data_IF_574151154812
#
_entry.id   IF_574151154812
#
_cell.length_a   1.000
_cell.length_b   1.000
_cell.length_c   1.000
_cell.angle_alpha   90.00
_cell.angle_beta   90.00
_cell.angle_gamma   90.00
#
_symmetry.space_group_name_H-M   'P 1'
#
loop_
_entity.id
_entity.type
_entity.pdbx_description
1 polymer ?
#
# COMPACT_ATOMS: atom_id res chain seq x y z
N UNK A 1 -4.78 20.16 -17.58
CA UNK A 1 -5.57 19.89 -16.42
C UNK A 1 -4.71 19.04 -16.03
N UNK A 2 -3.77 20.17 -14.87
CA UNK A 2 -2.53 19.53 -14.04
C UNK A 2 -3.49 18.41 -13.14
N UNK A 3 -3.24 17.18 -13.39
CA UNK A 3 -3.37 15.89 -12.32
C UNK A 3 -2.47 16.79 -11.35
N UNK A 4 -2.96 16.99 -10.07
CA UNK A 4 -2.44 17.05 -9.00
C UNK A 4 -1.80 16.10 -8.13
N UNK A 5 0.14 16.71 -7.89
CA UNK A 5 0.24 15.14 -7.72
C UNK A 5 -0.28 14.58 -6.55
N UNK A 6 -0.96 14.73 -5.39
CA UNK A 6 -2.05 14.40 -4.82
C UNK A 6 -2.79 12.99 -5.26
N UNK A 7 -3.30 13.43 -6.41
CA UNK A 7 -4.18 11.98 -7.27
C UNK A 7 -3.15 10.94 -7.72
N UNK A 8 -1.86 11.27 -7.68
CA UNK A 8 -0.85 9.98 -8.42
C UNK A 8 -0.53 9.73 -6.98
N UNK A 9 -0.18 10.38 -6.12
CA UNK A 9 0.11 9.58 -4.71
C UNK A 9 -1.04 8.24 -4.29
N UNK A 10 -2.19 9.18 -4.24
CA UNK A 10 -3.26 8.82 -3.72
C UNK A 10 -3.45 7.24 -4.26
N UNK A 11 -3.50 7.28 -6.43
CA UNK A 11 -3.62 6.28 -6.84
C UNK A 11 -2.64 5.13 -6.53
N UNK A 12 -1.16 5.51 -6.45
CA UNK A 12 -0.18 4.02 -6.28
C UNK A 12 -0.58 4.12 -4.63
N UNK A 13 -0.92 4.32 -3.63
CA UNK A 13 -1.33 3.74 -2.43
C UNK A 13 -2.30 2.97 -2.49
N UNK A 14 -3.95 3.30 -3.24
CA UNK A 14 -4.72 2.70 -3.97
C UNK A 14 -4.37 0.75 -4.15
N UNK A 15 -3.32 1.14 -5.48
CA UNK A 15 -2.89 0.04 -6.29
C UNK A 15 -2.45 -0.80 -5.12
N UNK A 16 -1.33 0.10 -4.54
CA UNK A 16 -0.34 -1.07 -3.71
C UNK A 16 -1.58 -1.99 -2.28
N UNK A 17 -2.89 -0.82 -2.23
CA UNK A 17 -3.61 -1.73 -0.91
C UNK A 17 -4.41 -2.96 -2.27
N UNK A 18 -4.62 -2.64 -2.68
CA UNK A 18 -5.37 -3.88 -3.63
C UNK A 18 -4.29 -4.97 -4.33
N UNK A 19 -2.87 -4.50 -4.07
CA UNK A 19 -1.64 -5.51 -4.17
C UNK A 19 -1.88 -6.58 -3.19
N UNK A 20 -1.91 -5.88 -2.05
CA UNK A 20 -1.74 -6.36 -0.70
C UNK A 20 -2.88 -7.07 -0.07
N UNK A 21 -3.77 -6.98 -0.92
CA UNK A 21 -5.35 -7.35 0.18
C UNK A 21 -5.75 -8.72 -1.19
N UNK A 22 -5.12 -8.62 -2.57
CA UNK A 22 -5.33 -9.58 -2.91
C UNK A 22 -4.59 -10.99 -2.43
N UNK A 23 -3.07 -10.57 -2.38
CA UNK A 23 -2.35 -10.97 -2.13
C UNK A 23 -2.46 -12.00 -0.32
N UNK A 24 -2.94 -10.89 0.43
CA UNK A 24 -4.02 -11.61 1.50
C UNK A 24 -4.60 -12.20 1.23
N UNK A 25 -5.63 -12.19 0.98
CA UNK A 25 -6.58 -13.13 0.17
C UNK A 25 -6.39 -14.31 -0.19
N UNK A 26 -5.24 -14.61 -0.92
CA UNK A 26 -4.68 -15.80 -1.93
C UNK A 26 -4.00 -16.70 -0.81
N UNK A 27 -3.03 -15.68 0.41
CA UNK A 27 -2.08 -16.38 0.88
C UNK A 27 -2.38 -16.98 2.25
N UNK A 28 -2.33 -18.27 2.92
CA UNK A 28 -2.59 -18.58 3.99
C UNK A 28 -1.56 -17.84 4.97
N UNK A 29 -0.45 -18.28 4.60
CA UNK A 29 0.81 -17.29 5.40
C UNK A 29 -0.03 -16.11 6.06
N UNK A 30 -0.06 -15.06 5.37
CA UNK A 30 -0.25 -13.92 5.32
C UNK A 30 -1.80 -14.17 6.31
N UNK A 31 -2.79 -14.68 5.95
CA UNK A 31 -3.32 -14.42 6.93
C UNK A 31 -3.73 -15.41 8.51
N UNK A 32 -2.67 -16.13 8.13
CA UNK A 32 -1.92 -16.93 9.79
C UNK A 32 -1.06 -16.41 10.53
N UNK A 33 -0.99 -15.10 10.70
CA UNK A 33 0.12 -14.15 11.30
C UNK A 33 1.19 -14.50 10.73
N UNK A 34 1.76 -14.96 9.79
CA UNK A 34 3.29 -15.46 9.53
C UNK A 34 3.82 -14.69 8.22
N UNK A 35 4.38 -13.90 8.20
CA UNK A 35 5.03 -12.89 7.03
C UNK A 35 5.46 -13.58 6.07
N UNK A 36 4.49 -13.85 4.54
CA UNK A 36 5.11 -14.62 3.57
C UNK A 36 6.13 -13.54 3.11
N UNK A 37 7.32 -14.52 2.72
CA UNK A 37 8.37 -14.00 1.76
C UNK A 37 8.04 -13.07 0.60
N UNK A 38 7.14 -13.54 -0.30
CA UNK A 38 6.52 -12.69 -1.43
C UNK A 38 5.55 -11.77 -0.90
N UNK A 39 5.00 -11.56 0.28
CA UNK A 39 4.19 -10.34 0.99
C UNK A 39 4.85 -9.44 1.66
N UNK A 40 6.00 -9.71 2.14
CA UNK A 40 6.78 -8.61 2.62
C UNK A 40 6.95 -7.41 1.80
N UNK A 41 7.49 -7.69 0.64
CA UNK A 41 7.71 -6.37 -0.65
C UNK A 41 6.38 -5.86 -1.07
N UNK A 42 5.63 -6.49 -0.76
CA UNK A 42 4.12 -5.80 -0.89
C UNK A 42 3.53 -4.98 0.10
N UNK A 43 3.81 -5.28 1.01
CA UNK A 43 3.44 -4.85 2.74
C UNK A 43 4.45 -3.58 2.50
N UNK A 44 5.69 -3.74 2.59
CA UNK A 44 6.50 -2.51 2.38
C UNK A 44 6.33 -1.60 1.97
N UNK A 45 5.75 -1.95 0.47
CA UNK A 45 5.79 -1.01 -0.32
C UNK A 45 4.22 -0.68 -0.17
N UNK A 46 3.27 -1.12 0.06
CA UNK A 46 2.14 0.02 1.11
C UNK A 46 2.07 0.44 2.09
N UNK A 47 3.36 0.35 3.04
CA UNK A 47 3.59 0.70 4.46
C UNK A 47 4.02 2.46 3.85
N UNK A 48 5.33 2.37 2.78
CA UNK A 48 5.43 3.33 2.25
C UNK A 48 4.95 4.51 1.79
N UNK A 49 4.03 4.11 1.08
CA UNK A 49 2.98 4.90 0.38
C UNK A 49 2.05 5.19 1.38
N UNK A 50 1.63 4.40 2.15
CA UNK A 50 0.51 4.82 3.67
C UNK A 50 1.43 6.12 4.02
N UNK A 51 2.86 6.41 4.71
CA UNK A 51 3.57 6.84 5.42
C UNK A 51 3.58 8.30 4.66
N UNK A 52 3.82 8.21 3.46
CA UNK A 52 3.78 9.41 2.65
C UNK A 52 2.96 10.40 2.26
N UNK A 53 1.53 9.68 2.24
CA UNK A 53 0.37 10.12 2.35
C UNK A 53 -0.11 10.78 3.01
N UNK A 54 -0.20 9.86 4.87
CA UNK A 54 -0.20 10.42 6.01
C UNK A 54 0.41 11.63 6.26
N UNK A 55 1.78 11.69 5.78
CA UNK A 55 2.80 12.79 5.93
C UNK A 55 2.28 14.06 5.38
N UNK A 56 1.84 13.70 4.26
CA UNK A 56 1.12 14.60 3.20
C UNK A 56 -0.17 15.11 3.76
N UNK A 57 -1.05 14.43 3.94
CA UNK A 57 -2.46 14.82 4.43
C UNK A 57 -1.91 15.88 6.46
N UNK A 58 -1.10 15.46 6.96
CA UNK A 58 -0.50 16.06 8.45
C UNK A 58 -0.23 17.51 7.45
N UNK A 59 0.59 17.81 6.27
CA UNK A 59 1.49 18.66 6.23
C UNK A 59 0.05 20.01 5.76
N UNK A 60 -1.27 19.79 5.20
CA UNK A 60 -2.44 20.23 5.15
C UNK A 60 -3.45 21.13 6.03
#
# INVERSE_FOLDING_TARGET
MSARPTDDLFVRYMKAFEDSTAHTGGCLACQGETPCVEGVPIHERFARLQDAYTARQKQH
#
